data_IF_134202440082
#
_entry.id   IF_134202440082
#
_cell.length_a   1.000
_cell.length_b   1.000
_cell.length_c   1.000
_cell.angle_alpha   90.00
_cell.angle_beta   90.00
_cell.angle_gamma   90.00
#
_symmetry.space_group_name_H-M   'P 1'
#
loop_
_entity.id
_entity.type
_entity.pdbx_description
1 polymer ?
#
# COMPACT_ATOMS: atom_id res chain seq x y z
N UNK A 1 12.87 -15.49 28.38
CA UNK A 1 12.71 -16.36 27.13
C UNK A 1 13.08 -15.68 25.90
N UNK A 2 14.11 -15.83 25.39
CA UNK A 2 14.94 -14.91 23.76
C UNK A 2 13.50 -14.99 23.02
N UNK A 3 12.93 -14.42 22.17
CA UNK A 3 11.73 -14.64 21.09
C UNK A 3 12.70 -14.96 20.20
N UNK A 4 12.89 -16.24 19.42
CA UNK A 4 13.48 -16.38 18.51
C UNK A 4 13.09 -16.12 17.33
N UNK A 5 13.56 -15.21 16.70
CA UNK A 5 13.08 -14.48 15.51
C UNK A 5 13.53 -15.07 14.13
N UNK A 6 12.96 -15.89 13.53
CA UNK A 6 13.47 -16.64 12.66
C UNK A 6 13.38 -16.00 11.01
N UNK A 7 14.38 -15.74 10.94
CA UNK A 7 14.22 -14.76 9.64
C UNK A 7 14.17 -15.90 8.38
N UNK A 8 14.77 -16.92 8.68
CA UNK A 8 14.21 -17.76 7.45
C UNK A 8 13.17 -18.23 7.50
N UNK A 9 12.46 -18.89 8.26
CA UNK A 9 11.06 -19.06 7.97
C UNK A 9 10.31 -17.42 8.01
N UNK A 10 10.72 -16.27 7.98
CA UNK A 10 9.94 -14.88 7.00
C UNK A 10 10.38 -15.35 5.73
N UNK A 11 11.43 -15.21 5.44
CA UNK A 11 11.50 -15.82 3.95
C UNK A 11 11.01 -16.12 3.09
N UNK A 12 10.78 -17.85 3.52
CA UNK A 12 10.51 -18.54 2.67
C UNK A 12 8.67 -18.28 2.75
N UNK A 13 8.20 -17.46 3.82
CA UNK A 13 6.77 -17.00 3.57
C UNK A 13 6.62 -15.74 2.93
N UNK A 14 7.72 -15.25 2.59
CA UNK A 14 7.69 -14.15 1.51
C UNK A 14 8.07 -14.70 0.11
N UNK A 15 8.43 -16.15 0.02
CA UNK A 15 8.88 -16.55 -1.41
C UNK A 15 7.50 -17.23 -1.88
N UNK A 16 6.68 -18.18 -0.64
CA UNK A 16 5.84 -19.05 -1.20
C UNK A 16 4.91 -18.86 0.36
N UNK A 17 3.42 -18.58 0.09
CA UNK A 17 2.66 -17.98 1.47
C UNK A 17 2.70 -19.27 2.03
N UNK A 18 3.15 -18.92 3.48
CA UNK A 18 2.62 -20.40 4.17
C UNK A 18 4.19 -21.09 4.68
N UNK A 19 5.15 -21.14 4.03
CA UNK A 19 6.43 -22.05 3.92
C UNK A 19 6.67 -21.75 4.97
N UNK A 20 7.09 -20.63 5.86
CA UNK A 20 7.35 -20.49 7.04
C UNK A 20 7.01 -20.90 8.14
N UNK A 21 5.56 -21.37 8.16
CA UNK A 21 4.86 -21.89 9.04
C UNK A 21 5.15 -22.85 9.03
N UNK A 22 4.94 -23.77 8.01
CA UNK A 22 5.10 -25.09 7.36
C UNK A 22 6.44 -25.34 8.54
N UNK A 23 7.83 -25.16 8.15
CA UNK A 23 9.26 -24.93 8.50
C UNK A 23 9.42 -24.93 9.99
N UNK A 24 7.99 -24.11 10.56
CA UNK A 24 7.96 -24.15 12.07
C UNK A 24 7.26 -25.15 12.75
N UNK A 25 6.25 -26.11 11.53
CA UNK A 25 5.73 -27.37 11.75
C UNK A 25 4.32 -26.65 11.98
N UNK A 26 3.60 -25.78 11.87
CA UNK A 26 2.47 -24.80 12.33
C UNK A 26 1.33 -25.18 10.89
N UNK A 27 1.39 -26.43 10.50
CA UNK A 27 0.40 -26.72 9.56
C UNK A 27 -0.88 -25.93 8.98
N UNK A 28 -1.60 -26.27 10.05
CA UNK A 28 -3.07 -25.16 10.00
C UNK A 28 -2.50 -24.07 9.37
N UNK A 29 -1.51 -23.23 10.21
CA UNK A 29 -1.33 -21.60 9.93
C UNK A 29 -0.87 -21.63 8.83
N UNK A 30 -0.37 -22.53 8.47
CA UNK A 30 0.54 -22.30 6.61
C UNK A 30 -0.86 -22.80 6.01
N UNK A 31 -1.69 -24.01 6.07
CA UNK A 31 -2.72 -24.36 5.08
C UNK A 31 -3.75 -22.66 4.94
N UNK A 32 -4.11 -22.32 6.30
CA UNK A 32 -5.13 -21.03 5.92
C UNK A 32 -3.79 -19.79 5.10
N UNK A 33 -2.55 -19.78 5.55
CA UNK A 33 -1.93 -18.73 4.95
C UNK A 33 -2.01 -18.45 3.69
N UNK A 34 -1.81 -19.70 2.98
CA UNK A 34 -1.74 -20.08 1.50
C UNK A 34 -3.06 -19.50 1.09
N UNK A 35 -4.30 -20.44 1.93
CA UNK A 35 -5.68 -20.50 1.03
C UNK A 35 -5.99 -19.21 1.19
N UNK A 36 -5.99 -18.39 1.93
CA UNK A 36 -6.25 -16.79 2.51
C UNK A 36 -5.75 -16.10 1.10
N UNK A 37 -4.68 -16.33 1.17
CA UNK A 37 -3.65 -15.80 0.02
C UNK A 37 -4.30 -15.93 -1.20
N UNK A 38 -4.59 -17.05 -1.56
CA UNK A 38 -4.80 -17.48 -3.17
C UNK A 38 -6.36 -16.89 -3.49
N UNK A 39 -7.32 -16.61 -1.93
CA UNK A 39 -8.59 -16.39 -2.11
C UNK A 39 -8.61 -14.84 -2.74
N UNK A 40 -7.59 -14.36 -2.13
CA UNK A 40 -7.26 -12.58 -2.18
C UNK A 40 -7.08 -12.47 -3.42
N UNK A 41 -5.93 -12.80 -4.03
CA UNK A 41 -5.29 -12.83 -5.37
C UNK A 41 -6.57 -13.20 -6.40
N UNK A 42 -7.42 -14.19 -6.28
CA UNK A 42 -8.39 -14.52 -7.25
C UNK A 42 -9.74 -12.92 -7.06
N UNK A 43 -9.79 -12.85 -5.52
CA UNK A 43 -10.61 -12.04 -5.78
C UNK A 43 -10.11 -10.65 -6.44
N UNK A 44 -9.33 -10.20 -6.75
CA UNK A 44 -8.07 -9.67 -7.21
C UNK A 44 -8.42 -9.54 -8.37
N UNK A 45 -8.22 -10.89 -9.44
CA UNK A 45 -8.40 -10.88 -10.60
C UNK A 45 -9.86 -10.82 -10.97
N UNK A 46 -10.39 -10.77 -10.27
CA UNK A 46 -11.88 -11.14 -10.56
C UNK A 46 -12.46 -9.82 -10.79
N UNK A 47 -12.21 -9.15 -9.60
CA UNK A 47 -12.30 -7.68 -9.80
C UNK A 47 -11.84 -6.46 -10.92
N UNK A 48 -10.58 -6.94 -11.36
CA UNK A 48 -10.16 -6.71 -12.57
C UNK A 48 -11.00 -6.97 -13.42
N UNK A 49 -11.17 -8.46 -13.80
CA UNK A 49 -12.11 -8.30 -14.70
C UNK A 49 -13.32 -7.27 -15.12
N UNK A 50 -13.72 -7.11 -14.09
CA UNK A 50 -15.11 -6.60 -14.12
C UNK A 50 -14.83 -4.85 -14.01
N UNK A 51 -13.85 -4.20 -13.39
CA UNK A 51 -13.42 -2.88 -13.14
C UNK A 51 -12.52 -2.31 -13.87
N UNK A 52 -11.27 -3.71 -14.67
CA UNK A 52 -10.03 -3.49 -15.19
C UNK A 52 -8.70 -3.62 -14.86
N UNK A 53 -8.28 -3.60 -15.47
CA UNK A 53 -6.52 -3.99 -15.02
C UNK A 53 -5.99 -2.75 -13.64
N UNK A 54 -6.16 -1.62 -13.80
CA UNK A 54 -6.29 -0.69 -12.74
C UNK A 54 -6.70 -1.02 -11.57
N UNK A 55 -7.68 -1.57 -11.38
CA UNK A 55 -8.61 -1.86 -10.36
C UNK A 55 -8.29 -3.58 -9.46
N UNK A 56 -7.64 -4.03 -10.66
CA UNK A 56 -6.67 -5.27 -10.67
C UNK A 56 -5.59 -5.03 -9.34
N UNK A 57 -5.14 -4.42 -9.52
CA UNK A 57 -3.77 -3.77 -9.62
C UNK A 57 -4.00 -3.21 -8.18
N UNK A 58 -5.20 -2.48 -7.81
CA UNK A 58 -5.32 -2.20 -6.50
C UNK A 58 -5.52 -2.57 -5.47
N UNK A 59 -6.46 -3.84 -5.95
CA UNK A 59 -7.24 -4.86 -4.81
C UNK A 59 -5.74 -5.65 -4.83
N UNK A 60 -5.14 -5.95 -5.40
CA UNK A 60 -3.56 -6.75 -4.99
C UNK A 60 -3.09 -5.87 -4.12
N UNK A 61 -2.88 -4.69 -4.46
CA UNK A 61 -2.22 -4.08 -3.72
C UNK A 61 -2.57 -3.68 -1.96
N UNK A 62 -4.17 -4.02 -2.25
CA UNK A 62 -4.87 -3.21 -0.77
C UNK A 62 -4.90 -4.35 -0.33
N UNK A 63 -5.49 -5.84 -0.76
CA UNK A 63 -5.72 -6.44 0.03
C UNK A 63 -5.06 -8.11 0.17
N UNK A 64 -4.24 -8.71 -1.03
CA UNK A 64 -3.44 -9.18 -0.83
C UNK A 64 -2.29 -9.23 -0.18
N UNK A 65 -1.74 -8.54 -0.88
CA UNK A 65 0.02 -8.09 -0.70
C UNK A 65 -0.13 -7.58 0.94
N UNK A 66 -0.65 -6.81 1.56
CA UNK A 66 -1.04 -6.36 3.10
C UNK A 66 -0.65 -8.18 3.88
N UNK A 67 -1.85 -8.84 3.21
CA UNK A 67 -1.75 -10.02 4.02
C UNK A 67 -0.37 -10.97 3.93
N UNK A 68 0.04 -10.62 2.58
CA UNK A 68 0.92 -11.47 2.29
C UNK A 68 2.19 -11.14 3.19
N UNK A 69 2.36 -9.30 3.27
CA UNK A 69 3.22 -8.85 4.08
C UNK A 69 3.19 -9.59 5.38
N UNK A 70 2.29 -9.45 6.34
CA UNK A 70 1.28 -10.05 7.56
C UNK A 70 1.53 -11.98 7.98
N UNK A 71 1.36 -12.56 6.96
CA UNK A 71 1.97 -13.80 7.13
C UNK A 71 3.40 -14.25 7.19
N UNK A 72 4.64 -13.44 6.52
CA UNK A 72 5.99 -13.63 6.44
C UNK A 72 6.34 -13.03 7.72
N UNK A 73 5.47 -11.54 8.32
CA UNK A 73 6.03 -11.44 10.00
C UNK A 73 5.28 -12.15 10.95
N UNK A 74 4.24 -13.02 10.37
CA UNK A 74 4.04 -13.90 11.74
C UNK A 74 4.86 -15.36 11.74
N UNK A 75 5.69 -15.40 10.58
CA UNK A 75 6.55 -16.40 10.44
C UNK A 75 8.41 -16.04 11.30
N UNK A 76 8.11 -14.52 10.90
CA UNK A 76 9.33 -14.07 11.67
C UNK A 76 9.07 -14.00 13.36
N UNK A 77 8.24 -13.96 13.27
CA UNK A 77 7.75 -13.45 15.04
C UNK A 77 7.95 -15.26 15.94
N UNK A 78 7.63 -15.98 14.89
CA UNK A 78 7.60 -17.36 15.58
C UNK A 78 6.44 -18.06 16.17
N UNK A 79 6.04 -19.15 16.89
CA UNK A 79 5.02 -19.79 17.25
C UNK A 79 4.90 -19.11 18.82
N UNK A 80 3.88 -19.11 19.51
CA UNK A 80 3.48 -18.36 20.80
C UNK A 80 2.66 -19.23 21.29
N UNK A 81 3.09 -19.53 22.79
CA UNK A 81 3.33 -20.39 23.76
C UNK A 81 1.75 -20.08 24.33
N UNK A 82 0.90 -19.27 24.00
CA UNK A 82 -0.10 -17.89 24.35
C UNK A 82 -1.09 -17.54 23.67
N UNK A 83 -1.72 -18.90 22.72
CA UNK A 83 -3.07 -18.83 21.88
C UNK A 83 -2.71 -18.08 20.53
N UNK A 84 -3.95 -17.93 19.81
CA UNK A 84 -3.83 -17.25 18.76
C UNK A 84 -2.79 -16.05 18.11
N UNK A 85 -1.92 -17.31 17.23
CA UNK A 85 -0.83 -16.66 16.62
C UNK A 85 -0.95 -15.19 16.04
N UNK A 86 -2.19 -15.34 14.92
CA UNK A 86 -2.41 -14.29 14.22
C UNK A 86 -3.23 -13.28 14.59
N UNK A 87 -3.61 -12.86 16.12
CA UNK A 87 -4.53 -12.43 16.96
C UNK A 87 -3.17 -11.00 17.73
N UNK A 88 -1.84 -12.14 17.98
CA UNK A 88 -0.80 -11.10 18.47
C UNK A 88 0.22 -10.63 17.55
N UNK A 89 0.16 -11.37 16.16
CA UNK A 89 0.85 -10.60 14.71
C UNK A 89 -0.03 -9.44 14.54
N UNK A 90 -0.94 -9.25 14.54
CA UNK A 90 -2.09 -8.59 13.98
C UNK A 90 -1.61 -7.21 14.68
N UNK A 91 -1.77 -7.60 16.32
CA UNK A 91 -1.90 -6.66 17.32
C UNK A 91 -0.10 -5.83 17.59
N UNK A 92 1.10 -6.28 17.19
CA UNK A 92 2.17 -6.43 17.06
C UNK A 92 2.70 -5.24 16.05
N UNK A 93 1.96 -5.61 14.63
CA UNK A 93 2.13 -5.05 13.49
C UNK A 93 1.35 -3.66 13.59
N UNK A 94 0.55 -3.73 14.22
CA UNK A 94 -0.40 -2.34 14.46
C UNK A 94 0.11 -1.58 15.56
N UNK A 95 0.71 -2.04 16.72
CA UNK A 95 1.15 -0.88 17.56
C UNK A 95 2.49 -0.73 17.18
N UNK A 96 3.23 -1.38 16.07
CA UNK A 96 4.64 -0.95 16.17
C UNK A 96 4.45 -0.03 14.17
N UNK A 97 3.12 0.00 13.82
CA UNK A 97 3.23 0.89 12.91
C UNK A 97 3.94 0.22 11.37
N UNK A 98 3.70 -1.03 11.70
CA UNK A 98 3.92 -1.74 10.35
C UNK A 98 3.16 -1.40 9.52
N UNK A 99 1.71 -1.50 9.76
CA UNK A 99 0.32 -0.61 8.40
C UNK A 99 1.24 0.59 7.80
N UNK A 100 1.40 1.45 8.47
CA UNK A 100 1.55 2.64 8.14
C UNK A 100 3.11 2.40 6.96
N UNK A 101 4.06 1.97 7.75
CA UNK A 101 5.22 1.90 6.84
C UNK A 101 5.10 1.21 5.72
N UNK A 102 4.17 0.03 5.68
CA UNK A 102 3.60 -0.71 3.99
C UNK A 102 3.05 0.58 3.38
N UNK A 103 2.12 0.71 3.97
CA UNK A 103 1.58 2.02 3.20
C UNK A 103 2.57 3.00 2.57
N UNK A 104 3.50 2.96 3.58
CA UNK A 104 4.90 4.08 3.06
C UNK A 104 5.73 3.35 1.58
N UNK A 105 6.02 2.09 1.65
CA UNK A 105 6.38 1.25 0.61
C UNK A 105 5.11 1.38 -0.62
N UNK A 106 4.35 1.43 -0.50
CA UNK A 106 2.91 0.95 -1.37
C UNK A 106 3.17 2.75 -2.47
N UNK A 107 3.44 3.33 -1.81
CA UNK A 107 3.62 4.90 -1.71
C UNK A 107 4.93 5.19 -2.64
N UNK A 108 5.84 4.46 -2.39
CA UNK A 108 7.16 4.50 -2.94
C UNK A 108 7.19 3.45 -4.08
N UNK A 109 6.53 2.22 -4.34
CA UNK A 109 6.60 1.76 -5.84
C UNK A 109 5.88 2.46 -6.35
N UNK A 110 4.33 3.13 -5.98
CA UNK A 110 3.92 3.77 -7.02
C UNK A 110 4.38 5.17 -7.83
N UNK A 111 5.79 5.56 -7.16
CA UNK A 111 6.71 6.82 -7.21
C UNK A 111 7.32 6.33 -8.74
N UNK A 112 7.98 5.37 -8.68
CA UNK A 112 8.90 4.28 -9.47
C UNK A 112 7.95 3.81 -10.67
N UNK A 113 6.69 3.03 -10.13
CA UNK A 113 5.95 2.97 -11.58
C UNK A 113 5.45 4.30 -12.32
N UNK A 114 5.12 5.07 -11.94
CA UNK A 114 4.72 6.91 -12.17
C UNK A 114 5.64 7.23 -13.34
N UNK A 115 6.95 7.53 -12.54
CA UNK A 115 8.01 7.63 -13.05
C UNK A 115 8.41 6.81 -14.57
N UNK A 116 7.94 5.49 -14.03
CA UNK A 116 8.87 5.06 -15.39
C UNK A 116 7.02 5.24 -16.26
N UNK A 117 6.04 5.08 -16.03
CA UNK A 117 5.35 5.60 -17.32
C UNK A 117 5.21 6.74 -18.05
N UNK A 118 5.47 7.82 -16.83
CA UNK A 118 6.02 9.04 -17.40
C UNK A 118 7.19 9.20 -18.50
N UNK A 119 8.28 8.26 -18.57
CA UNK A 119 9.61 8.55 -18.85
C UNK A 119 8.89 7.40 -20.46
N UNK A 120 8.52 6.44 -19.71
CA UNK A 120 8.24 5.83 -21.32
C UNK A 120 6.85 6.02 -22.32
N UNK A 121 6.17 7.19 -21.80
CA UNK A 121 5.58 7.87 -22.49
C UNK A 121 5.18 9.77 -22.26
N UNK A 122 6.43 10.02 -22.87
CA UNK A 122 6.43 11.66 -22.48
C UNK A 122 5.62 12.32 -23.23
N UNK A 123 5.44 11.74 -24.67
CA UNK A 123 3.78 12.42 -24.74
C UNK A 123 2.55 12.64 -24.51
N UNK A 124 2.44 11.57 -23.65
CA UNK A 124 1.00 11.54 -22.54
C UNK A 124 0.36 12.51 -21.82
N UNK A 125 -0.71 13.22 -22.07
CA UNK A 125 -0.99 14.33 -21.72
C UNK A 125 -2.05 14.07 -20.50
N UNK A 126 -1.44 14.38 -19.29
CA UNK A 126 -2.27 14.64 -18.16
C UNK A 126 -3.10 15.12 -17.81
N UNK A 127 -4.65 15.21 -17.51
CA UNK A 127 -5.55 16.04 -16.80
C UNK A 127 -5.34 16.85 -16.10
N UNK A 128 -4.91 18.05 -15.69
CA UNK A 128 -4.55 18.56 -14.72
C UNK A 128 -5.93 20.15 -14.28
N UNK A 129 -6.34 20.21 -13.42
CA UNK A 129 -7.39 21.17 -13.43
C UNK A 129 -8.14 21.97 -14.82
N UNK A 130 -8.62 20.91 -15.54
CA UNK A 130 -9.28 20.78 -16.94
C UNK A 130 -8.43 21.10 -17.80
N UNK A 131 -7.38 21.61 -17.60
CA UNK A 131 -6.52 21.41 -18.84
C UNK A 131 -5.69 19.99 -19.06
N UNK A 132 -4.68 20.44 -20.30
CA UNK A 132 -3.76 19.32 -20.78
C UNK A 132 -2.89 20.24 -20.98
N UNK A 133 -2.02 20.12 -20.35
CA UNK A 133 -0.16 21.02 -20.54
C UNK A 133 0.13 20.01 -21.09
N UNK A 134 1.62 21.19 -22.08
CA UNK A 134 2.25 20.20 -22.82
C UNK A 134 3.31 20.90 -22.56
N UNK A 135 4.43 20.35 -22.96
CA UNK A 135 6.05 20.56 -23.20
C UNK A 135 6.67 20.75 -21.42
N UNK A 136 7.12 22.00 -21.55
CA UNK A 136 7.82 21.36 -19.67
C UNK A 136 6.82 21.34 -18.86
N UNK A 137 5.45 22.83 -18.60
CA UNK A 137 4.39 22.90 -18.15
C UNK A 137 3.53 21.19 -18.05
N UNK A 138 3.79 20.74 -18.51
CA UNK A 138 3.46 19.22 -18.76
C UNK A 138 4.31 18.26 -18.21
N UNK A 139 5.44 18.46 -18.70
CA UNK A 139 6.57 17.59 -17.75
C UNK A 139 6.32 18.08 -16.26
N UNK A 140 6.28 19.00 -15.62
CA UNK A 140 6.39 19.11 -14.46
C UNK A 140 5.26 18.92 -13.67
N UNK A 141 3.89 19.14 -14.14
CA UNK A 141 2.65 18.11 -13.71
C UNK A 141 2.37 17.01 -13.65
N UNK A 142 3.14 16.18 -14.54
CA UNK A 142 3.15 15.13 -14.19
C UNK A 142 4.38 14.16 -13.15
N UNK A 143 5.03 15.36 -12.67
CA UNK A 143 6.13 15.12 -12.06
C UNK A 143 5.78 15.03 -10.44
N UNK A 144 4.91 15.90 -10.04
CA UNK A 144 4.10 16.08 -8.82
C UNK A 144 3.95 15.05 -8.44
N UNK A 145 2.70 13.93 -8.78
CA UNK A 145 2.87 12.83 -8.47
C UNK A 145 3.72 11.76 -7.75
N UNK A 146 4.65 11.68 -8.55
CA UNK A 146 5.79 10.75 -8.50
C UNK A 146 6.80 10.96 -7.39
N UNK A 147 7.17 12.70 -7.50
CA UNK A 147 7.55 13.51 -6.39
C UNK A 147 6.48 13.32 -4.82
N UNK A 148 5.76 13.68 -4.62
CA UNK A 148 5.12 13.70 -3.21
C UNK A 148 4.78 12.07 -3.00
N UNK A 149 4.39 11.33 -3.88
CA UNK A 149 4.25 9.68 -3.25
C UNK A 149 5.72 9.14 -2.46
N UNK A 150 7.16 10.04 -3.33
CA UNK A 150 8.09 9.17 -2.64
C UNK A 150 8.46 9.92 -1.64
N UNK A 151 8.03 11.02 -1.29
CA UNK A 151 8.72 12.02 -0.09
C UNK A 151 7.77 11.26 0.84
N UNK A 152 6.09 11.44 0.76
CA UNK A 152 5.24 10.95 1.79
C UNK A 152 5.27 9.16 1.83
N UNK A 153 5.86 8.56 1.29
CA UNK A 153 6.30 7.47 1.38
C UNK A 153 7.31 6.73 1.94
N UNK A 154 8.84 7.82 1.50
CA UNK A 154 9.82 7.85 3.11
C UNK A 154 9.32 8.10 4.37
N UNK A 155 8.68 9.37 4.56
CA UNK A 155 8.32 9.49 5.86
C UNK A 155 7.16 8.68 6.57
N UNK A 156 6.35 8.23 5.90
CA UNK A 156 5.54 7.06 6.07
C UNK A 156 6.44 5.60 6.87
N UNK A 157 7.46 5.31 5.46
CA UNK A 157 8.78 4.39 6.46
C UNK A 157 9.48 4.28 7.50
N UNK A 158 9.43 5.80 8.08
CA UNK A 158 10.11 6.64 9.11
C UNK A 158 9.12 6.88 10.00
N UNK A 159 7.82 6.66 9.84
CA UNK A 159 6.85 7.02 11.03
C UNK A 159 7.30 8.95 11.34
N UNK A 160 7.41 9.49 10.28
CA UNK A 160 7.60 11.16 10.50
C UNK A 160 6.55 11.69 10.68
N UNK A 161 6.21 12.66 11.11
CA UNK A 161 5.36 13.78 11.81
C UNK A 161 5.08 14.41 10.79
N UNK A 162 6.40 14.97 9.72
CA UNK A 162 6.10 15.83 8.52
C UNK A 162 5.54 15.04 7.63
N UNK A 163 5.50 13.85 7.13
CA UNK A 163 5.20 12.85 6.50
C UNK A 163 3.06 13.10 6.43
N UNK A 164 3.06 13.53 7.91
CA UNK A 164 1.68 13.41 7.99
C UNK A 164 0.93 14.48 7.47
N UNK A 165 1.49 15.56 7.33
CA UNK A 165 1.11 16.86 7.09
C UNK A 165 1.38 17.04 5.58
N UNK A 166 2.55 16.36 4.65
CA UNK A 166 2.66 16.89 3.41
C UNK A 166 1.59 15.49 2.88
N UNK A 167 1.15 14.30 3.58
CA UNK A 167 0.24 13.50 3.27
C UNK A 167 -1.16 14.47 3.04
N UNK A 168 -1.42 15.20 3.65
CA UNK A 168 -2.61 15.68 3.81
C UNK A 168 -2.81 16.59 2.66
N UNK A 169 -1.72 17.77 2.76
CA UNK A 169 -1.41 18.60 1.10
C UNK A 169 -1.69 17.36 0.01
N UNK A 170 -0.91 16.21 0.10
CA UNK A 170 -1.00 15.80 -1.29
C UNK A 170 -2.08 15.06 -1.45
N UNK A 171 -3.25 14.44 -0.32
CA UNK A 171 -4.67 14.03 -0.11
C UNK A 171 -5.48 14.85 -1.09
N UNK A 172 -5.59 16.42 -0.67
CA UNK A 172 -6.01 17.57 -1.24
C UNK A 172 -6.10 18.11 -2.38
N UNK A 173 -4.43 18.25 -2.62
CA UNK A 173 -4.14 18.15 -4.38
C UNK A 173 -4.99 17.11 -5.27
N UNK A 174 -4.98 16.15 -4.90
CA UNK A 174 -5.35 15.21 -5.77
C UNK A 174 -6.72 14.63 -5.59
N UNK A 175 -7.44 14.76 -4.68
CA UNK A 175 -8.61 15.42 -3.94
C UNK A 175 -9.32 16.46 -5.05
N UNK A 176 -8.74 17.59 -5.28
CA UNK A 176 -9.60 18.54 -5.67
C UNK A 176 -9.24 18.59 -7.53
N UNK A 177 -8.11 18.07 -7.87
CA UNK A 177 -7.51 17.79 -9.12
C UNK A 177 -8.16 16.94 -9.49
N UNK A 178 -8.61 15.61 -8.85
CA UNK A 178 -9.32 14.88 -9.32
C UNK A 178 -10.94 15.08 -9.73
N UNK A 179 -11.56 15.63 -8.53
CA UNK A 179 -12.93 16.38 -8.24
C UNK A 179 -13.16 17.22 -9.81
N UNK A 180 -12.16 18.30 -9.85
CA UNK A 180 -11.97 19.58 -11.14
C UNK A 180 -11.93 18.74 -12.43
N UNK A 181 -11.12 17.31 -12.09
CA UNK A 181 -11.28 16.93 -14.04
C UNK A 181 -12.56 15.74 -14.05
N UNK A 182 -12.92 15.53 -13.08
CA UNK A 182 -14.15 14.82 -13.12
C UNK A 182 -15.15 16.11 -13.84
N UNK A 183 -15.43 16.78 -13.38
CA UNK A 183 -16.92 17.92 -13.85
C UNK A 183 -16.12 18.22 -15.47
N UNK A 184 -15.00 18.07 -15.33
CA UNK A 184 -14.69 18.81 -17.41
C UNK A 184 -14.49 17.37 -18.20
N UNK A 185 -14.09 16.44 -17.84
CA UNK A 185 -13.72 15.32 -18.84
C UNK A 185 -14.41 14.01 -18.52
N UNK A 186 -16.13 14.39 -17.20
CA UNK A 186 -16.35 13.22 -17.37
C UNK A 186 -15.92 11.51 -16.35
N UNK A 187 -16.53 10.68 -16.27
CA UNK A 187 -16.35 9.90 -15.04
C UNK A 187 -15.64 9.06 -15.85
N UNK A 188 -14.48 8.48 -15.61
CA UNK A 188 -13.60 7.47 -15.91
C UNK A 188 -13.08 6.45 -15.09
N UNK A 189 -12.94 5.15 -15.16
CA UNK A 189 -11.89 4.47 -14.35
C UNK A 189 -11.24 4.79 -13.79
N UNK A 190 -9.84 4.62 -14.22
CA UNK A 190 -8.81 5.28 -13.48
C UNK A 190 -9.03 6.22 -13.11
N UNK A 191 -9.69 7.27 -13.15
CA UNK A 191 -10.21 8.78 -12.33
C UNK A 191 -10.92 8.14 -11.18
N UNK A 192 -12.03 7.69 -11.04
CA UNK A 192 -12.78 7.22 -10.01
C UNK A 192 -12.19 6.26 -8.89
N UNK A 193 -11.27 5.05 -9.51
CA UNK A 193 -10.61 4.38 -8.66
C UNK A 193 -9.57 5.57 -7.78
N UNK A 194 -8.49 6.23 -8.60
CA UNK A 194 -7.83 7.05 -7.81
C UNK A 194 -8.56 7.93 -6.67
N UNK A 195 -9.43 8.60 -7.05
CA UNK A 195 -10.27 8.95 -5.99
C UNK A 195 -10.71 8.40 -4.76
N UNK A 196 -11.59 7.55 -5.15
CA UNK A 196 -12.03 6.58 -3.87
C UNK A 196 -10.98 5.84 -3.17
N UNK A 197 -9.55 6.00 -3.97
CA UNK A 197 -8.32 5.38 -3.27
C UNK A 197 -7.74 6.63 -2.08
N UNK A 198 -7.52 7.75 -2.73
CA UNK A 198 -7.30 9.04 -1.94
C UNK A 198 -8.48 8.98 -0.84
N UNK A 199 -9.44 8.66 -0.89
CA UNK A 199 -10.50 9.08 -0.09
C UNK A 199 -9.89 7.77 1.06
N UNK A 200 -10.17 6.56 1.02
CA UNK A 200 -9.45 5.91 1.66
C UNK A 200 -8.59 5.91 2.36
N UNK A 201 -7.60 6.25 1.70
CA UNK A 201 -5.99 6.38 2.18
C UNK A 201 -6.51 7.26 3.12
N UNK A 202 -6.78 8.29 3.11
CA UNK A 202 -6.79 9.75 3.75
C UNK A 202 -8.00 9.32 5.32
N UNK A 203 -8.74 8.17 5.26
CA UNK A 203 -9.76 8.31 6.09
C UNK A 203 -8.77 7.16 7.17
N UNK A 204 -8.09 6.46 6.25
CA UNK A 204 -6.75 5.44 7.31
C UNK A 204 -5.77 6.32 7.90
N UNK A 205 -5.04 6.94 6.76
CA UNK A 205 -4.09 7.80 7.88
C UNK A 205 -4.57 8.81 8.70
N UNK A 206 -5.63 9.48 8.52
CA UNK A 206 -6.48 10.17 9.94
C UNK A 206 -6.74 9.23 11.35
N UNK A 207 -7.15 8.24 10.75
CA UNK A 207 -7.29 7.02 12.01
C UNK A 207 -6.15 6.18 12.63
N UNK A 208 -5.18 6.64 11.78
CA UNK A 208 -3.72 6.25 12.08
C UNK A 208 -2.69 7.40 12.79
N UNK A 209 -3.36 8.35 12.37
CA UNK A 209 -2.37 9.57 13.15
C UNK A 209 -1.72 9.65 14.11
N UNK A 210 -1.93 8.93 15.34
CA UNK A 210 -1.07 8.84 16.65
C UNK A 210 0.03 7.87 16.14
N UNK A 211 0.41 6.94 15.15
CA UNK A 211 1.90 6.31 14.84
C UNK A 211 2.58 7.82 14.32
N UNK A 212 2.10 8.08 13.65
CA UNK A 212 2.77 9.41 13.21
C UNK A 212 3.31 10.72 13.33
N UNK A 213 2.60 11.03 14.67
CA UNK A 213 2.61 12.61 15.38
C UNK A 213 3.53 11.78 16.38
N UNK A 214 2.85 10.75 17.24
CA UNK A 214 3.86 10.06 18.63
C UNK A 214 4.97 9.19 18.41
N UNK A 215 5.54 8.76 17.33
CA UNK A 215 6.49 8.00 16.76
C UNK A 215 6.26 6.49 17.82
N UNK A 216 5.92 5.50 17.24
CA UNK A 216 5.84 3.98 17.35
C UNK A 216 7.01 3.69 18.56
N UNK A 217 6.28 2.78 19.65
CA UNK A 217 7.75 2.40 20.19
C UNK A 217 8.69 1.09 18.98
N UNK A 218 9.89 1.03 19.21
CA UNK A 218 10.88 0.64 18.92
C UNK A 218 10.70 -0.84 18.79
#
# INVERSE_FOLDING_TARGET
>A
MSESRDLRAAVLSILVPGMGQVLQRRYIHALSAGLLTLALIIASLALGRVSGRAAEVFFFMVLALPWWALQGYDAYLGPSETGSTWRRTFRTAWRRGHDIRFLGLLLVISALNDTFIILANLDYLLPFYCTKPTGIPGFLTKAISPVLHLAVGYGFIRCSRWAFFLYLVYAAYGFTNGMVNLTCFGPGRIRNTLLGAVVLSTVYVLFRRNVLLHKPPR
#
